data_IF_170898966437
#
_entry.id   IF_170898966437
#
_cell.length_a   1.000
_cell.length_b   1.000
_cell.length_c   1.000
_cell.angle_alpha   90.00
_cell.angle_beta   90.00
_cell.angle_gamma   90.00
#
_symmetry.space_group_name_H-M   'P 1'
#
loop_
_entity.id
_entity.type
_entity.pdbx_description
1 polymer ?
#
# COMPACT_ATOMS: atom_id res chain seq x y z
N UNK A 1 76.24 45.16 60.51
CA UNK A 1 74.59 45.21 61.37
C UNK A 1 73.93 44.92 59.87
N UNK A 2 72.85 43.74 60.63
CA UNK A 2 71.99 43.11 59.79
C UNK A 2 70.59 44.20 59.32
N UNK A 3 70.76 44.28 57.61
CA UNK A 3 69.57 44.63 56.76
C UNK A 3 68.64 43.32 56.32
N UNK A 4 67.50 43.48 56.58
CA UNK A 4 66.29 42.66 56.77
C UNK A 4 65.66 42.51 54.86
N UNK A 5 65.92 41.53 54.63
CA UNK A 5 65.42 41.39 53.20
C UNK A 5 63.85 40.91 53.08
N UNK A 6 63.04 42.37 52.72
CA UNK A 6 61.68 41.86 52.79
C UNK A 6 61.06 41.44 51.27
N UNK A 7 60.67 39.94 51.58
CA UNK A 7 60.52 39.06 50.45
C UNK A 7 58.89 39.74 50.07
N UNK A 8 58.65 40.56 49.08
CA UNK A 8 57.23 40.82 48.58
C UNK A 8 56.58 39.74 47.39
N UNK A 9 55.67 38.43 47.65
CA UNK A 9 54.79 37.90 47.41
C UNK A 9 54.20 38.78 46.94
N UNK A 10 53.98 39.00 45.23
CA UNK A 10 52.61 39.59 44.67
C UNK A 10 51.22 38.27 44.50
N UNK A 11 50.59 38.42 45.22
CA UNK A 11 49.58 37.67 45.34
C UNK A 11 48.94 37.56 43.58
N UNK A 12 48.76 36.58 43.00
CA UNK A 12 47.85 36.22 41.60
C UNK A 12 46.77 36.37 41.87
N UNK A 13 45.99 37.74 41.37
CA UNK A 13 44.52 37.29 41.45
C UNK A 13 44.14 36.79 40.67
N UNK A 14 43.11 35.39 41.41
CA UNK A 14 42.65 33.98 39.91
C UNK A 14 41.36 34.43 39.91
N UNK A 15 41.58 34.96 38.46
CA UNK A 15 40.14 35.49 37.69
C UNK A 15 39.68 34.08 37.17
N UNK A 16 38.82 33.60 38.25
CA UNK A 16 37.50 32.26 37.68
C UNK A 16 36.71 32.83 36.66
N UNK A 17 37.32 32.09 35.32
CA UNK A 17 36.18 32.21 33.95
C UNK A 17 35.14 31.42 34.34
N UNK A 18 33.92 31.85 34.75
CA UNK A 18 33.02 31.22 35.00
C UNK A 18 32.42 30.50 33.21
N UNK A 19 32.85 29.76 32.82
CA UNK A 19 32.39 29.24 31.61
C UNK A 19 30.71 28.43 32.19
N UNK A 20 30.25 29.48 31.89
CA UNK A 20 28.47 29.04 32.75
C UNK A 20 28.49 28.33 31.13
N UNK A 21 28.38 26.97 31.40
CA UNK A 21 28.53 26.02 30.62
C UNK A 21 26.51 26.08 30.04
N UNK A 22 25.73 26.92 29.28
CA UNK A 22 24.73 27.05 29.34
C UNK A 22 23.99 25.95 28.56
N UNK A 23 23.76 25.04 29.36
CA UNK A 23 22.90 23.43 28.40
C UNK A 23 22.00 24.02 28.16
N UNK A 24 22.15 24.90 26.57
CA UNK A 24 21.09 24.92 26.01
C UNK A 24 20.11 24.14 25.37
N UNK A 25 19.09 23.54 25.81
CA UNK A 25 18.31 22.07 25.55
C UNK A 25 17.85 22.95 24.27
N UNK A 26 17.89 22.83 22.86
CA UNK A 26 17.23 22.92 22.18
C UNK A 26 15.85 22.75 21.96
N UNK A 27 15.00 22.94 22.34
CA UNK A 27 13.63 22.62 21.92
C UNK A 27 13.01 22.42 20.88
N UNK A 28 13.14 21.34 20.26
CA UNK A 28 12.56 20.57 19.31
C UNK A 28 11.31 20.68 19.24
N UNK A 29 10.56 21.31 18.30
CA UNK A 29 9.22 21.75 18.06
C UNK A 29 8.91 20.09 17.42
N UNK A 30 7.57 19.44 17.86
CA UNK A 30 7.33 18.24 16.94
C UNK A 30 6.55 18.97 15.87
N UNK A 31 6.61 17.95 15.03
CA UNK A 31 6.01 17.80 13.53
C UNK A 31 5.36 16.78 13.43
N UNK A 32 4.66 16.92 12.27
CA UNK A 32 3.74 15.34 11.89
C UNK A 32 4.19 15.31 10.03
N UNK A 33 3.67 14.25 9.94
CA UNK A 33 3.69 13.30 8.62
C UNK A 33 2.56 13.34 8.04
N UNK A 34 1.77 13.80 7.00
CA UNK A 34 0.88 13.73 6.07
C UNK A 34 1.11 13.21 4.83
N UNK A 35 0.08 12.73 4.41
CA UNK A 35 0.49 11.99 3.47
C UNK A 35 -0.58 11.05 2.70
N UNK A 36 -0.54 10.27 1.53
CA UNK A 36 -1.74 9.31 0.87
C UNK A 36 -0.97 7.97 0.09
N UNK A 37 -2.03 6.93 0.56
CA UNK A 37 -1.77 5.41 0.12
C UNK A 37 -2.38 5.13 -0.81
N UNK A 38 -2.04 5.23 -1.99
CA UNK A 38 -3.15 4.78 -3.67
C UNK A 38 -2.69 3.83 -4.15
N UNK A 39 -3.36 3.31 -4.78
CA UNK A 39 -3.25 1.98 -5.56
C UNK A 39 -2.28 2.65 -6.97
N UNK A 40 -1.54 1.32 -7.48
CA UNK A 40 -0.14 1.87 -8.50
C UNK A 40 -1.13 1.58 -9.55
N UNK A 41 -2.08 1.04 -9.74
CA UNK A 41 -2.55 1.13 -11.09
C UNK A 41 -3.83 1.82 -11.62
N UNK A 42 -4.78 2.12 -10.40
CA UNK A 42 -5.37 3.24 -11.04
C UNK A 42 -5.35 4.55 -9.75
N UNK A 43 -5.04 4.99 -9.17
CA UNK A 43 -3.98 6.30 -8.40
C UNK A 43 -5.02 6.40 -7.68
N UNK A 44 -6.16 5.36 -7.49
CA UNK A 44 -7.43 5.71 -6.23
C UNK A 44 -7.02 5.66 -4.96
N UNK A 45 -7.00 6.05 -3.73
CA UNK A 45 -6.59 6.07 -2.56
C UNK A 45 -7.27 4.30 -1.94
N UNK A 46 -5.96 3.97 -1.19
CA UNK A 46 -6.32 2.95 -0.93
C UNK A 46 -6.71 3.38 0.94
N UNK A 47 -7.85 2.83 1.24
CA UNK A 47 -8.95 2.87 2.68
C UNK A 47 -8.56 2.16 3.26
N UNK A 48 -8.30 2.67 4.54
CA UNK A 48 -7.93 1.46 5.54
C UNK A 48 -6.95 0.96 5.60
N UNK A 49 -5.36 1.59 4.80
CA UNK A 49 -4.39 0.82 5.07
C UNK A 49 -4.00 1.24 6.39
N UNK A 50 -2.81 0.10 6.82
CA UNK A 50 -2.20 1.02 8.02
C UNK A 50 -1.02 1.01 8.04
N UNK A 51 -0.57 2.86 8.38
CA UNK A 51 0.40 3.58 8.15
C UNK A 51 1.38 3.51 9.41
N UNK A 52 2.55 2.85 9.53
CA UNK A 52 3.78 2.84 10.54
C UNK A 52 4.79 3.25 9.91
N UNK A 53 5.99 3.54 10.98
CA UNK A 53 7.24 3.99 11.22
C UNK A 53 8.11 3.70 11.69
N UNK A 54 9.41 3.69 11.11
CA UNK A 54 10.28 3.22 11.58
C UNK A 54 11.43 4.65 12.03
N UNK A 55 11.89 4.88 13.35
CA UNK A 55 11.56 4.69 14.25
C UNK A 55 10.23 4.59 14.92
N UNK A 56 9.50 3.76 15.80
CA UNK A 56 8.18 3.72 15.81
C UNK A 56 7.50 4.81 16.20
N UNK A 57 6.41 5.81 15.82
CA UNK A 57 5.36 6.49 16.23
C UNK A 57 3.86 5.88 16.67
N UNK A 58 2.78 6.79 15.83
CA UNK A 58 1.47 6.66 16.10
C UNK A 58 1.46 5.67 14.65
N UNK A 59 0.72 4.77 15.11
CA UNK A 59 -0.39 3.86 13.77
C UNK A 59 -1.40 4.40 13.48
N UNK A 60 -1.71 4.79 12.35
CA UNK A 60 -2.49 5.03 11.61
C UNK A 60 -3.55 4.76 10.36
N UNK A 61 -4.97 4.59 10.58
CA UNK A 61 -5.18 3.95 8.92
C UNK A 61 -5.73 5.23 8.19
N UNK A 62 -5.56 4.65 6.64
CA UNK A 62 -6.19 5.96 5.94
C UNK A 62 -7.32 6.01 5.76
N UNK A 63 -8.06 7.12 5.26
CA UNK A 63 -9.34 7.87 5.47
C UNK A 63 -9.62 6.73 4.07
N UNK A 64 -11.04 7.16 3.68
CA UNK A 64 -12.07 6.59 2.19
C UNK A 64 -10.93 7.05 1.23
N UNK A 65 -10.78 8.65 1.15
CA UNK A 65 -9.53 9.00 -0.03
C UNK A 65 -7.99 8.44 0.03
N UNK A 66 -7.69 7.42 1.07
CA UNK A 66 -6.39 7.38 0.96
C UNK A 66 -5.57 7.92 1.95
N UNK A 67 -5.90 9.11 1.99
CA UNK A 67 -5.66 10.29 3.47
C UNK A 67 -5.16 9.73 4.96
N UNK A 68 -3.76 9.95 5.22
CA UNK A 68 -2.87 9.74 6.76
C UNK A 68 -2.99 11.34 7.16
N UNK A 69 -2.79 11.12 8.37
CA UNK A 69 -1.93 12.51 9.17
C UNK A 69 -1.38 11.51 10.47
N UNK A 70 0.51 11.71 10.64
CA UNK A 70 0.38 11.15 12.13
C UNK A 70 1.14 12.58 12.31
N UNK A 71 0.26 12.77 13.70
CA UNK A 71 0.60 14.13 14.51
C UNK A 71 1.96 13.84 15.61
N UNK A 72 2.48 14.90 16.23
CA UNK A 72 3.22 14.76 17.36
C UNK A 72 4.69 14.15 17.28
N UNK A 73 5.19 14.06 16.02
CA UNK A 73 6.68 13.22 15.75
C UNK A 73 7.71 14.10 15.65
N UNK A 74 8.86 13.67 16.39
CA UNK A 74 9.85 14.03 16.76
C UNK A 74 10.58 14.30 15.76
N UNK A 75 11.63 15.39 15.66
CA UNK A 75 12.33 15.58 13.99
C UNK A 75 13.59 14.66 13.82
N UNK A 76 13.57 14.18 12.74
CA UNK A 76 14.87 12.93 12.45
C UNK A 76 14.26 12.43 11.13
N UNK A 77 14.72 11.26 11.01
CA UNK A 77 14.47 10.38 9.60
C UNK A 77 13.46 9.10 10.03
N UNK A 78 12.38 8.80 8.70
CA UNK A 78 11.86 8.11 9.50
C UNK A 78 11.48 7.08 8.32
N UNK A 79 11.29 5.91 8.15
CA UNK A 79 10.63 5.15 7.23
C UNK A 79 9.34 4.63 7.24
N UNK A 80 8.87 5.29 6.42
CA UNK A 80 7.13 4.96 6.51
C UNK A 80 6.70 3.81 5.49
N UNK A 81 5.84 3.01 6.17
CA UNK A 81 5.42 1.96 5.64
C UNK A 81 3.62 1.92 5.72
N UNK A 82 3.43 1.22 4.26
CA UNK A 82 1.69 1.50 4.63
C UNK A 82 1.77 -0.07 4.17
N UNK A 83 0.77 -0.73 4.53
CA UNK A 83 0.36 -1.73 4.05
C UNK A 83 -1.17 -1.96 4.44
N UNK A 84 -2.18 -2.83 3.06
CA UNK A 84 -3.06 -3.07 3.22
C UNK A 84 -3.49 -4.62 2.78
N UNK A 85 -4.59 -5.15 3.06
CA UNK A 85 -4.59 -6.31 2.53
C UNK A 85 -4.97 -6.60 0.73
N UNK A 86 -4.56 -7.38 0.71
CA UNK A 86 -4.44 -7.78 -0.61
C UNK A 86 -3.58 -6.91 -1.31
N UNK A 87 -2.70 -6.52 -0.93
CA UNK A 87 -1.53 -5.18 -1.56
C UNK A 87 -0.26 -5.67 -0.62
N UNK A 88 0.92 -5.54 -1.43
CA UNK A 88 2.49 -5.43 -1.09
C UNK A 88 2.35 -4.68 -0.93
N UNK A 89 2.93 -4.60 0.14
CA UNK A 89 3.52 -3.01 1.53
C UNK A 89 4.42 -2.60 0.77
N UNK A 90 4.67 -1.23 0.58
CA UNK A 90 5.90 -0.30 0.17
C UNK A 90 6.30 0.67 1.72
N UNK A 91 7.21 1.04 1.36
CA UNK A 91 7.88 2.14 2.16
C UNK A 91 8.39 3.28 1.76
N UNK A 92 8.44 4.62 2.41
CA UNK A 92 9.20 5.24 1.92
C UNK A 92 9.72 6.17 3.06
N UNK A 93 10.99 6.70 2.95
CA UNK A 93 12.09 7.42 3.81
C UNK A 93 11.49 8.72 3.86
N UNK A 94 11.34 9.48 4.95
CA UNK A 94 11.17 10.96 5.04
C UNK A 94 11.47 11.44 5.79
N UNK A 95 12.19 12.75 5.96
CA UNK A 95 12.69 13.25 6.99
C UNK A 95 11.77 14.78 7.73
N UNK A 96 11.74 14.73 8.59
CA UNK A 96 11.15 15.89 9.78
C UNK A 96 11.89 16.76 10.45
N UNK A 97 11.95 17.79 9.93
CA UNK A 97 12.56 18.91 10.38
C UNK A 97 11.63 19.78 11.97
N UNK A 98 12.34 20.58 12.66
CA UNK A 98 11.74 20.54 13.94
C UNK A 98 10.58 21.60 13.43
N UNK A 99 9.31 21.30 14.28
CA UNK A 99 8.14 21.90 14.01
C UNK A 99 7.28 21.70 12.55
N UNK A 100 8.03 21.09 11.50
CA UNK A 100 7.36 20.94 10.22
C UNK A 100 7.00 20.27 9.69
N UNK A 101 5.58 19.97 8.86
CA UNK A 101 4.93 18.47 8.48
C UNK A 101 6.21 18.05 7.40
N UNK A 102 6.58 16.82 7.10
CA UNK A 102 6.77 16.01 5.93
C UNK A 102 5.30 15.57 5.42
N UNK A 103 5.63 16.12 4.03
CA UNK A 103 4.38 15.13 3.14
C UNK A 103 5.30 14.08 2.28
N UNK A 104 4.51 12.58 2.28
CA UNK A 104 4.88 11.40 0.91
C UNK A 104 3.78 10.93 0.73
N UNK A 105 4.17 10.31 -0.42
CA UNK A 105 2.84 9.25 -1.38
C UNK A 105 3.10 7.83 -1.42
N UNK A 106 2.60 6.93 -0.83
CA UNK A 106 3.14 5.29 -0.88
C UNK A 106 2.10 4.82 -1.71
N UNK A 107 2.40 4.24 -3.24
CA UNK A 107 1.99 3.49 -3.69
C UNK A 107 2.03 2.06 -3.48
N UNK A 108 0.81 1.61 -3.41
CA UNK A 108 0.87 -0.38 -2.95
C UNK A 108 0.37 -0.79 -4.54
N UNK A 109 0.94 -2.19 -4.57
CA UNK A 109 0.43 -3.08 -5.56
C UNK A 109 -0.25 -3.71 -5.30
N UNK A 110 -1.71 -4.14 -6.17
CA UNK A 110 -2.57 -4.92 -5.48
C UNK A 110 -2.17 -5.99 -5.73
N UNK A 111 -2.23 -7.10 -5.06
CA UNK A 111 -1.77 -9.27 -5.26
C UNK A 111 -2.32 -9.28 -6.43
N UNK A 112 -3.77 -8.56 -6.55
CA UNK A 112 -4.73 -9.40 -7.68
C UNK A 112 -4.97 -8.66 -8.97
N UNK A 113 -4.38 -7.57 -8.85
CA UNK A 113 -4.28 -6.60 -9.94
C UNK A 113 -5.75 -5.89 -10.35
N UNK A 114 -5.68 -4.92 -11.36
CA UNK A 114 -7.03 -4.43 -11.88
C UNK A 114 -7.87 -5.42 -12.73
N UNK A 115 -8.94 -4.68 -12.81
CA UNK A 115 -10.24 -5.54 -12.88
C UNK A 115 -9.79 -5.60 -15.20
N UNK A 116 -9.51 -3.82 -15.17
CA UNK A 116 -10.11 -3.09 -16.81
C UNK A 116 -8.76 -3.64 -17.25
N UNK A 117 -7.40 -3.75 -16.55
CA UNK A 117 -6.00 -3.64 -17.17
C UNK A 117 -5.63 -5.38 -17.41
N UNK A 118 -5.81 -5.85 -16.09
CA UNK A 118 -5.21 -7.30 -15.90
C UNK A 118 -6.13 -8.27 -16.17
N UNK A 119 -7.46 -8.47 -16.13
CA UNK A 119 -8.27 -9.52 -15.95
C UNK A 119 -9.45 -9.34 -17.00
N UNK A 120 -10.16 -8.21 -17.77
CA UNK A 120 -10.68 -8.09 -19.24
C UNK A 120 -10.33 -8.41 -20.04
N UNK A 121 -8.78 -7.83 -20.40
CA UNK A 121 -8.25 -8.80 -21.81
C UNK A 121 -8.23 -10.08 -21.65
N UNK A 122 -7.99 -11.05 -20.32
CA UNK A 122 -8.28 -12.21 -20.72
C UNK A 122 -9.29 -12.85 -20.80
N UNK A 123 -10.05 -12.29 -20.50
CA UNK A 123 -11.86 -12.34 -21.08
C UNK A 123 -12.42 -12.40 -22.47
N UNK A 124 -11.90 -11.02 -22.98
CA UNK A 124 -12.24 -10.62 -24.11
C UNK A 124 -11.09 -11.75 -25.10
N UNK A 125 -9.94 -11.86 -24.97
CA UNK A 125 -9.46 -12.59 -25.75
C UNK A 125 -9.85 -14.14 -26.09
N UNK A 126 -10.06 -14.76 -24.71
CA UNK A 126 -10.13 -16.38 -24.30
C UNK A 126 -11.45 -16.55 -24.70
N UNK A 127 -12.56 -16.18 -24.07
CA UNK A 127 -13.52 -16.12 -23.28
C UNK A 127 -15.23 -15.49 -24.13
N UNK A 128 -14.97 -13.86 -24.19
CA UNK A 128 -15.77 -13.60 -25.01
C UNK A 128 -15.34 -12.90 -26.50
N UNK A 129 -15.55 -14.72 -26.94
CA UNK A 129 -15.82 -14.25 -28.30
C UNK A 129 -16.90 -14.95 -29.02
N UNK A 130 -16.76 -14.57 -30.61
CA UNK A 130 -18.38 -15.17 -31.12
C UNK A 130 -18.63 -16.45 -31.27
N UNK A 131 -19.56 -17.10 -30.78
CA UNK A 131 -20.19 -18.51 -30.24
C UNK A 131 -20.20 -18.54 -29.10
N UNK A 132 -19.38 -18.30 -27.99
CA UNK A 132 -18.70 -18.26 -26.66
C UNK A 132 -19.71 -17.39 -25.67
N UNK A 133 -19.12 -16.67 -24.57
CA UNK A 133 -19.57 -15.92 -23.43
C UNK A 133 -19.17 -14.49 -24.31
N UNK A 134 -19.61 -14.12 -25.55
CA UNK A 134 -20.05 -12.59 -25.83
C UNK A 134 -21.52 -12.36 -25.80
N UNK A 135 -21.55 -10.94 -25.99
CA UNK A 135 -22.88 -10.33 -26.25
C UNK A 135 -23.93 -11.01 -26.84
N UNK A 136 -23.77 -11.45 -28.06
CA UNK A 136 -24.16 -12.20 -29.24
C UNK A 136 -25.29 -13.91 -28.53
N UNK A 137 -23.81 -14.78 -28.51
CA UNK A 137 -24.06 -16.07 -28.19
C UNK A 137 -24.55 -16.08 -26.69
N UNK A 138 -23.79 -15.04 -25.80
CA UNK A 138 -23.61 -15.84 -24.43
C UNK A 138 -23.79 -16.66 -23.82
N UNK A 139 -23.09 -17.90 -24.21
CA UNK A 139 -23.65 -19.49 -24.36
C UNK A 139 -23.52 -19.33 -22.67
N UNK A 140 -24.19 -20.16 -21.91
CA UNK A 140 -25.06 -20.48 -21.08
C UNK A 140 -25.39 -19.48 -20.35
N UNK A 141 -25.48 -18.39 -20.96
CA UNK A 141 -26.31 -16.92 -20.59
C UNK A 141 -25.44 -15.91 -19.96
N UNK A 142 -23.78 -16.42 -20.22
CA UNK A 142 -22.66 -15.69 -19.82
C UNK A 142 -21.74 -14.80 -20.50
N UNK A 143 -22.26 -13.49 -20.07
CA UNK A 143 -20.99 -12.69 -20.78
C UNK A 143 -20.07 -12.18 -19.79
N UNK A 144 -18.62 -12.23 -20.52
CA UNK A 144 -17.35 -11.52 -20.22
C UNK A 144 -16.75 -10.52 -20.53
N UNK A 145 -17.51 -9.80 -21.17
CA UNK A 145 -16.73 -8.63 -21.91
C UNK A 145 -17.11 -7.23 -20.66
N UNK A 146 -17.44 -7.34 -19.55
CA UNK A 146 -17.77 -5.97 -18.43
C UNK A 146 -17.25 -6.25 -17.44
N UNK A 147 -17.53 -5.69 -16.64
CA UNK A 147 -17.12 -5.45 -14.96
C UNK A 147 -18.46 -6.55 -14.83
N UNK A 148 -19.70 -5.56 -14.82
CA UNK A 148 -21.08 -5.70 -14.91
C UNK A 148 -21.67 -7.04 -15.20
N UNK A 149 -21.52 -7.39 -16.12
CA UNK A 149 -21.47 -8.82 -17.04
C UNK A 149 -21.02 -10.03 -16.59
N UNK A 150 -19.46 -9.93 -16.23
CA UNK A 150 -19.14 -10.85 -15.21
C UNK A 150 -19.29 -11.60 -14.15
N UNK A 151 -19.61 -10.13 -12.96
CA UNK A 151 -20.32 -10.25 -11.58
C UNK A 151 -21.91 -10.72 -11.24
N UNK A 152 -22.63 -10.47 -12.83
CA UNK A 152 -23.85 -11.03 -12.60
C UNK A 152 -23.87 -12.55 -12.80
N UNK A 153 -22.91 -12.90 -13.81
CA UNK A 153 -22.80 -14.04 -13.98
C UNK A 153 -23.67 -15.31 -14.88
N UNK A 154 -23.81 -16.01 -14.77
CA UNK A 154 -24.84 -16.82 -15.77
C UNK A 154 -26.59 -17.12 -15.15
N UNK A 155 -26.87 -17.51 -16.45
CA UNK A 155 -28.39 -18.13 -16.52
C UNK A 155 -28.46 -19.33 -14.93
N UNK A 156 -27.39 -19.78 -14.55
CA UNK A 156 -27.54 -20.61 -13.80
C UNK A 156 -26.91 -19.90 -12.06
N UNK A 157 -26.90 -18.53 -12.47
CA UNK A 157 -26.66 -17.23 -11.13
C UNK A 157 -24.83 -17.14 -11.48
N UNK A 158 -24.43 -16.62 -10.12
CA UNK A 158 -23.01 -16.23 -10.18
C UNK A 158 -21.63 -17.50 -9.94
N UNK A 159 -20.83 -16.59 -11.17
CA UNK A 159 -19.72 -17.39 -11.32
C UNK A 159 -18.43 -16.97 -10.50
N UNK A 160 -18.90 -15.95 -10.29
CA UNK A 160 -17.34 -15.44 -9.09
C UNK A 160 -17.75 -15.11 -7.62
N UNK A 161 -17.48 -15.60 -7.01
CA UNK A 161 -17.99 -15.62 -5.44
C UNK A 161 -16.18 -14.70 -4.83
N UNK A 162 -16.90 -13.32 -4.36
CA UNK A 162 -15.58 -12.46 -4.14
C UNK A 162 -14.66 -13.44 -2.84
N UNK A 163 -13.77 -13.21 -2.81
CA UNK A 163 -13.10 -13.46 -1.86
C UNK A 163 -12.40 -14.95 -1.93
N UNK A 164 -13.61 -15.74 -2.68
CA UNK A 164 -13.46 -17.24 -2.68
C UNK A 164 -13.10 -18.04 -3.90
N UNK A 165 -11.81 -17.60 -4.30
CA UNK A 165 -11.78 -18.23 -5.79
C UNK A 165 -11.44 -19.96 -6.07
N UNK A 166 -11.95 -20.74 -4.88
CA UNK A 166 -11.67 -21.70 -4.93
C UNK A 166 -13.01 -22.57 -4.89
N UNK A 167 -14.03 -21.81 -4.86
CA UNK A 167 -15.44 -22.04 -5.03
C UNK A 167 -16.16 -22.08 -5.99
N UNK A 168 -15.93 -20.46 -7.20
CA UNK A 168 -16.21 -19.69 -7.83
C UNK A 168 -16.02 -20.74 -8.93
N UNK A 169 -17.33 -20.64 -9.64
CA UNK A 169 -17.56 -21.71 -10.78
C UNK A 169 -16.74 -21.24 -11.92
N UNK A 170 -16.39 -19.83 -12.29
CA UNK A 170 -15.08 -19.61 -13.89
C UNK A 170 -13.97 -20.58 -13.31
N UNK A 171 -13.21 -20.10 -11.78
CA UNK A 171 -11.92 -20.21 -11.45
C UNK A 171 -12.25 -22.29 -11.75
N UNK A 172 -13.25 -22.78 -11.18
CA UNK A 172 -13.28 -24.06 -11.27
C UNK A 172 -13.57 -25.20 -12.43
N UNK A 173 -14.04 -24.10 -13.87
CA UNK A 173 -13.93 -24.08 -14.83
C UNK A 173 -12.88 -23.87 -15.87
N UNK A 174 -11.76 -22.95 -15.54
CA UNK A 174 -10.76 -22.55 -16.39
C UNK A 174 -9.60 -23.78 -15.89
N UNK A 175 -9.50 -24.37 -14.48
CA UNK A 175 -8.71 -25.17 -14.17
C UNK A 175 -9.30 -26.80 -14.29
N UNK A 176 -10.07 -26.81 -15.02
CA UNK A 176 -10.74 -28.11 -15.37
C UNK A 176 -10.95 -28.83 -14.28
N UNK A 177 -11.37 -28.30 -13.32
CA UNK A 177 -12.21 -29.02 -11.55
C UNK A 177 -13.13 -29.21 -12.14
N UNK A 178 -13.77 -28.95 -13.07
CA UNK A 178 -15.85 -29.01 -12.84
C UNK A 178 -16.08 -28.78 -14.62
N UNK A 179 -16.32 -29.61 -15.19
CA UNK A 179 -16.58 -29.96 -16.74
C UNK A 179 -18.27 -29.68 -17.34
N UNK A 180 -18.12 -28.88 -18.57
CA UNK A 180 -17.15 -28.96 -19.29
C UNK A 180 -16.20 -27.94 -18.79
N UNK A 181 -14.55 -28.26 -19.11
CA UNK A 181 -13.83 -27.33 -19.11
C UNK A 181 -13.44 -26.18 -20.04
N UNK A 182 -13.11 -25.11 -19.47
CA UNK A 182 -13.21 -23.93 -20.32
C UNK A 182 -11.96 -23.28 -20.51
N UNK A 183 -11.13 -22.46 -21.38
CA UNK A 183 -12.71 -22.64 -22.51
C UNK A 183 -12.74 -23.92 -23.51
N UNK A 184 -13.79 -24.50 -23.83
CA UNK A 184 -14.36 -25.13 -24.24
C UNK A 184 -13.79 -26.07 -26.10
N UNK A 185 -13.19 -27.11 -25.79
CA UNK A 185 -12.25 -26.94 -27.12
C UNK A 185 -11.54 -26.69 -27.92
N UNK A 186 -10.84 -25.33 -26.63
CA UNK A 186 -9.57 -25.13 -27.56
C UNK A 186 -8.88 -24.88 -26.09
N UNK A 187 -7.43 -24.36 -26.67
CA UNK A 187 -6.22 -24.82 -25.24
C UNK A 187 -6.49 -24.24 -24.08
N UNK A 188 -6.18 -24.85 -22.91
CA UNK A 188 -6.44 -24.72 -21.58
C UNK A 188 -5.96 -22.95 -21.61
N UNK A 189 -6.22 -21.96 -20.89
CA UNK A 189 -5.62 -20.36 -20.17
C UNK A 189 -3.94 -20.93 -19.64
N UNK A 190 -3.51 -20.29 -19.76
CA UNK A 190 -1.64 -20.86 -19.04
C UNK A 190 -2.33 -20.26 -17.86
N UNK A 191 -1.42 -21.35 -16.65
CA UNK A 191 -1.30 -20.70 -15.54
C UNK A 191 -1.09 -19.33 -14.71
N UNK A 192 -0.26 -18.72 -15.71
CA UNK A 192 -0.55 -17.34 -14.96
C UNK A 192 -1.38 -16.60 -15.32
N UNK A 193 -2.55 -16.93 -16.33
CA UNK A 193 -3.69 -16.29 -16.07
C UNK A 193 -5.00 -16.51 -15.55
N UNK A 194 -4.98 -17.96 -15.63
CA UNK A 194 -5.66 -18.86 -14.40
C UNK A 194 -5.02 -18.51 -12.69
N UNK A 195 -3.92 -17.87 -12.41
CA UNK A 195 -3.74 -16.97 -11.54
C UNK A 195 -4.36 -15.60 -10.83
N UNK A 196 -4.17 -15.14 -12.22
CA UNK A 196 -4.32 -13.25 -12.36
C UNK A 196 -5.99 -13.56 -11.89
N UNK A 197 -6.58 -14.25 -12.55
CA UNK A 197 -7.81 -14.54 -11.91
C UNK A 197 -8.47 -15.30 -11.02
N UNK A 198 -7.71 -15.47 -10.40
CA UNK A 198 -7.92 -16.23 -8.91
C UNK A 198 -7.40 -15.32 -8.10
N UNK A 199 -6.21 -14.45 -7.88
CA UNK A 199 -5.60 -13.62 -7.09
C UNK A 199 -6.86 -12.59 -7.54
N UNK A 200 -7.46 -11.93 -8.89
CA UNK A 200 -8.43 -11.02 -8.82
C UNK A 200 -9.75 -11.30 -7.64
N UNK A 201 -10.20 -12.56 -7.96
CA UNK A 201 -11.49 -13.32 -7.14
C UNK A 201 -11.02 -13.18 -5.31
N UNK A 202 -9.98 -13.66 -5.56
CA UNK A 202 -9.48 -13.85 -4.10
C UNK A 202 -8.95 -12.36 -3.70
N UNK A 203 -9.02 -11.54 -3.91
CA UNK A 203 -8.39 -9.80 -3.35
C UNK A 203 -9.90 -9.58 -4.00
N UNK A 204 -11.27 -10.16 -4.03
CA UNK A 204 -12.72 -8.99 -3.58
C UNK A 204 -13.43 -8.99 -5.08
N UNK A 205 -12.48 -9.80 -6.00
CA UNK A 205 -13.04 -9.35 -7.32
C UNK A 205 -13.82 -7.52 -7.87
N UNK A 206 -12.54 -7.02 -7.24
CA UNK A 206 -12.71 -5.65 -7.66
C UNK A 206 -13.00 -4.52 -9.06
N UNK A 207 -13.65 -4.07 -9.13
CA UNK A 207 -13.56 -2.70 -10.48
C UNK A 207 -12.91 -1.54 -9.84
N UNK A 208 -11.29 -2.12 -10.10
CA UNK A 208 -10.67 -0.89 -10.23
C UNK A 208 -9.38 -0.42 -11.00
#
# INVERSE_FOLDING_TARGET
MLSRYHILISLVLGLSLLTAVGCGTRTTLRGSIVGTVVDSQTGIGVAGASVMTSPSTSTVLTDVNGNFTIGDVQPGVYTVTAHANDYNSNSVTVTIDSGLTATTNLVLVSMGGSFARNILPIFMVNCSIVGCHDDGTAAGGLRLNSYANVMKGSRYGAVIYPYDAQTSKLVRRIKGIETPRMPKNRPALSTSDQGLIANWINGGARNN
#
